data_IF_558826989518
#
_entry.id   IF_558826989518
#
_cell.length_a   1.000
_cell.length_b   1.000
_cell.length_c   1.000
_cell.angle_alpha   90.00
_cell.angle_beta   90.00
_cell.angle_gamma   90.00
#
_symmetry.space_group_name_H-M   'P 1'
#
loop_
_entity.id
_entity.type
_entity.pdbx_description
1 polymer ?
#
# COMPACT_ATOMS: atom_id res chain seq x y z
N UNK A 1 -74.61 48.21 -21.58
CA UNK A 1 -74.31 48.45 -23.42
C UNK A 1 -73.03 47.51 -23.18
N UNK A 2 -73.04 46.48 -23.82
CA UNK A 2 -71.60 45.36 -24.87
C UNK A 2 -70.49 45.13 -24.09
N UNK A 3 -70.19 44.02 -24.05
CA UNK A 3 -70.61 42.53 -24.66
C UNK A 3 -69.05 42.15 -24.78
N UNK A 4 -68.76 40.91 -24.06
CA UNK A 4 -67.87 39.57 -23.78
C UNK A 4 -66.71 39.42 -24.68
N UNK A 5 -66.14 38.08 -24.21
CA UNK A 5 -64.93 37.14 -24.77
C UNK A 5 -63.74 37.01 -24.28
N UNK A 6 -63.66 35.81 -23.67
CA UNK A 6 -62.73 35.32 -23.54
C UNK A 6 -61.29 35.22 -24.47
N UNK A 7 -60.87 33.99 -23.94
CA UNK A 7 -59.08 33.45 -24.45
C UNK A 7 -58.21 33.73 -23.58
N UNK A 8 -58.29 31.47 -22.43
CA UNK A 8 -57.27 30.97 -23.07
C UNK A 8 -55.63 31.02 -22.93
N UNK A 9 -55.50 30.07 -21.83
CA UNK A 9 -54.77 29.19 -21.93
C UNK A 9 -53.13 29.16 -21.58
N UNK A 10 -52.28 28.66 -20.79
CA UNK A 10 -51.09 28.04 -20.81
C UNK A 10 -49.69 28.94 -20.51
N UNK A 11 -49.21 28.60 -19.71
CA UNK A 11 -47.84 28.23 -20.15
C UNK A 11 -47.34 27.52 -18.51
N UNK A 12 -46.92 25.73 -19.03
CA UNK A 12 -46.29 24.69 -18.31
C UNK A 12 -45.32 25.31 -17.11
N UNK A 13 -45.58 24.41 -15.88
CA UNK A 13 -44.63 24.15 -14.92
C UNK A 13 -43.92 23.19 -15.53
N UNK A 14 -43.26 23.56 -16.65
CA UNK A 14 -42.06 22.78 -16.30
C UNK A 14 -40.79 23.06 -15.75
N UNK A 15 -40.99 22.19 -14.57
CA UNK A 15 -39.85 21.84 -13.68
C UNK A 15 -38.83 21.15 -14.62
N UNK A 16 -37.51 21.81 -14.68
CA UNK A 16 -36.34 21.49 -15.04
C UNK A 16 -35.75 20.27 -14.47
N UNK A 17 -36.06 19.35 -15.47
CA UNK A 17 -35.40 18.10 -14.54
C UNK A 17 -34.14 18.00 -13.85
N UNK A 18 -33.86 18.19 -12.84
CA UNK A 18 -32.64 18.54 -11.92
C UNK A 18 -32.04 17.42 -12.34
N UNK A 19 -30.56 17.90 -13.24
CA UNK A 19 -29.71 16.74 -13.37
C UNK A 19 -28.73 16.20 -12.30
N UNK A 20 -29.41 15.41 -12.07
CA UNK A 20 -28.94 14.23 -10.63
C UNK A 20 -27.27 13.85 -11.61
N UNK A 21 -26.07 14.53 -11.28
CA UNK A 21 -25.05 14.33 -12.69
C UNK A 21 -24.64 13.37 -11.45
N UNK A 22 -24.34 12.20 -12.17
CA UNK A 22 -23.65 10.76 -11.33
C UNK A 22 -22.36 11.13 -11.09
N UNK A 23 -21.86 11.70 -9.56
CA UNK A 23 -20.78 12.47 -9.68
C UNK A 23 -19.71 11.49 -9.10
N UNK A 24 -18.69 11.29 -9.69
CA UNK A 24 -17.66 10.94 -9.46
C UNK A 24 -17.30 9.52 -9.16
N UNK A 25 -18.44 8.71 -8.83
CA UNK A 25 -18.05 7.22 -8.59
C UNK A 25 -16.64 6.70 -9.46
N UNK A 26 -16.68 7.27 -10.49
CA UNK A 26 -16.45 6.03 -11.61
C UNK A 26 -15.07 6.45 -12.26
N UNK A 27 -14.34 7.47 -11.31
CA UNK A 27 -13.11 7.43 -11.22
C UNK A 27 -12.36 7.03 -9.89
N UNK A 28 -13.05 7.08 -8.88
CA UNK A 28 -12.39 6.21 -7.97
C UNK A 28 -12.02 4.51 -7.77
N UNK A 29 -13.31 3.72 -8.46
CA UNK A 29 -13.43 2.54 -9.17
C UNK A 29 -12.40 2.14 -9.81
N UNK A 30 -12.09 3.02 -11.31
CA UNK A 30 -11.15 3.20 -11.89
C UNK A 30 -9.91 2.91 -11.28
N UNK A 31 -9.59 3.99 -10.51
CA UNK A 31 -8.11 3.64 -10.17
C UNK A 31 -7.81 2.71 -9.34
N UNK A 32 -9.19 2.30 -8.13
CA UNK A 32 -9.35 0.98 -7.69
C UNK A 32 -8.95 -0.59 -8.55
N UNK A 33 -9.09 -0.37 -9.86
CA UNK A 33 -9.15 -1.46 -10.63
C UNK A 33 -7.46 -1.46 -11.54
N UNK A 34 -7.28 0.21 -11.35
CA UNK A 34 -5.61 0.05 -11.86
C UNK A 34 -4.42 -0.14 -10.76
N UNK A 35 -5.32 0.00 -9.46
CA UNK A 35 -4.06 -0.44 -8.71
C UNK A 35 -4.10 -1.80 -7.88
N UNK A 36 -5.08 -2.68 -8.53
CA UNK A 36 -5.37 -3.93 -8.23
C UNK A 36 -4.35 -4.55 -9.39
N UNK A 37 -4.78 -4.54 -10.48
CA UNK A 37 -3.87 -4.48 -11.69
C UNK A 37 -2.48 -4.62 -12.09
N UNK A 38 -1.84 -3.10 -11.13
CA UNK A 38 -0.39 -3.12 -10.80
C UNK A 38 -0.04 -3.65 -9.83
N UNK A 39 -1.01 -4.14 -8.90
CA UNK A 39 -0.01 -4.90 -7.77
C UNK A 39 0.11 -6.03 -8.04
N UNK A 40 -0.84 -6.40 -8.72
CA UNK A 40 -1.39 -8.01 -9.30
C UNK A 40 0.09 -8.29 -10.19
N UNK A 41 0.23 -7.35 -11.09
CA UNK A 41 1.60 -7.63 -12.22
C UNK A 41 2.61 -7.45 -11.63
N UNK A 42 2.69 -6.57 -10.94
CA UNK A 42 4.00 -6.55 -9.84
C UNK A 42 4.69 -7.50 -9.42
N UNK A 43 3.40 -8.21 -9.04
CA UNK A 43 3.33 -9.92 -7.93
C UNK A 43 3.56 -10.97 -9.11
N UNK A 44 3.24 -11.18 -9.76
CA UNK A 44 3.71 -11.70 -10.98
C UNK A 44 4.45 -11.93 -11.74
N UNK A 45 5.28 -10.38 -11.94
CA UNK A 45 6.54 -10.34 -12.61
C UNK A 45 7.63 -10.77 -11.27
N UNK A 46 7.25 -10.66 -9.90
CA UNK A 46 8.56 -11.15 -8.79
C UNK A 46 7.93 -12.54 -9.21
N UNK A 47 6.77 -13.30 -8.65
CA UNK A 47 6.53 -14.74 -8.74
C UNK A 47 7.21 -15.40 -10.16
N UNK A 48 7.51 -14.65 -11.78
CA UNK A 48 7.74 -15.61 -12.62
C UNK A 48 9.40 -15.26 -12.44
N UNK A 49 9.74 -14.15 -11.68
CA UNK A 49 11.59 -13.87 -11.07
C UNK A 49 11.72 -15.43 -10.13
N UNK A 50 11.13 -15.92 -10.04
CA UNK A 50 11.53 -16.63 -8.39
C UNK A 50 12.81 -17.41 -9.06
N UNK A 51 14.01 -17.87 -8.24
CA UNK A 51 15.45 -18.63 -8.47
C UNK A 51 15.95 -17.70 -9.38
N UNK A 52 15.34 -16.24 -9.34
CA UNK A 52 16.49 -15.49 -10.11
C UNK A 52 17.74 -14.54 -9.15
N UNK A 53 18.36 -14.10 -10.05
CA UNK A 53 19.21 -13.22 -9.14
C UNK A 53 18.14 -12.10 -8.07
N UNK A 54 17.43 -11.59 -8.53
CA UNK A 54 16.61 -10.62 -7.95
C UNK A 54 16.20 -10.75 -6.64
N UNK A 55 15.40 -12.34 -6.69
CA UNK A 55 14.85 -12.83 -5.64
C UNK A 55 16.09 -12.81 -4.28
N UNK A 56 17.07 -13.33 -5.08
CA UNK A 56 18.49 -13.25 -3.88
C UNK A 56 18.72 -12.14 -3.65
N UNK A 57 18.38 -11.47 -4.23
CA UNK A 57 18.93 -9.82 -3.61
C UNK A 57 17.90 -9.35 -3.03
N UNK A 58 17.06 -9.68 -2.78
CA UNK A 58 15.74 -9.26 -2.18
C UNK A 58 15.92 -10.04 -0.61
N UNK A 59 15.46 -11.52 -0.78
CA UNK A 59 15.63 -12.42 0.18
C UNK A 59 17.12 -12.22 0.99
N UNK A 60 18.00 -12.94 0.35
CA UNK A 60 19.36 -12.94 0.78
C UNK A 60 20.66 -11.97 1.39
N UNK A 61 20.24 -10.93 0.55
CA UNK A 61 20.70 -9.54 1.11
C UNK A 61 19.97 -8.56 1.71
N UNK A 62 18.87 -8.07 1.16
CA UNK A 62 18.11 -6.99 1.83
C UNK A 62 17.67 -7.79 2.90
N UNK A 63 17.06 -9.20 3.23
CA UNK A 63 16.37 -9.31 4.43
C UNK A 63 16.81 -9.69 5.27
N UNK A 64 17.80 -11.32 4.62
CA UNK A 64 18.62 -12.27 5.92
C UNK A 64 19.37 -11.83 6.66
N UNK A 65 20.65 -11.15 5.65
CA UNK A 65 21.67 -10.23 5.97
C UNK A 65 21.16 -9.29 6.97
N UNK A 66 20.43 -8.22 6.62
CA UNK A 66 20.27 -7.21 7.25
C UNK A 66 19.60 -7.58 9.00
N UNK A 67 18.87 -8.63 8.81
CA UNK A 67 18.19 -8.98 9.92
C UNK A 67 19.29 -9.87 10.88
N UNK A 68 20.51 -10.59 10.30
CA UNK A 68 20.98 -11.43 11.22
C UNK A 68 21.81 -10.42 11.66
N UNK A 69 22.37 -9.29 10.98
CA UNK A 69 23.38 -8.12 11.52
C UNK A 69 22.71 -7.37 12.84
N UNK A 70 21.29 -7.15 12.86
CA UNK A 70 20.49 -6.57 13.14
C UNK A 70 20.43 -7.13 14.58
N UNK A 71 20.22 -8.27 14.62
CA UNK A 71 20.07 -9.19 15.90
C UNK A 71 21.48 -9.78 16.21
N UNK A 72 22.46 -9.62 15.73
CA UNK A 72 24.40 -9.61 16.16
C UNK A 72 24.50 -8.37 17.11
N UNK A 73 23.86 -7.42 16.37
CA UNK A 73 24.78 -6.13 17.03
C UNK A 73 23.84 -5.70 18.06
N UNK A 74 22.73 -6.50 17.99
CA UNK A 74 21.61 -6.37 19.43
C UNK A 74 22.17 -7.09 21.22
N UNK A 75 22.56 -8.71 20.20
CA UNK A 75 22.64 -9.64 21.01
C UNK A 75 23.60 -10.74 20.51
N UNK A 76 25.04 -10.50 20.18
CA UNK A 76 26.17 -11.41 19.60
C UNK A 76 25.87 -12.73 20.52
N UNK A 77 25.41 -12.96 21.40
CA UNK A 77 26.09 -14.07 22.71
C UNK A 77 24.54 -15.37 21.32
N UNK A 78 23.48 -14.96 20.79
CA UNK A 78 22.68 -15.45 19.98
C UNK A 78 23.34 -16.44 18.87
N UNK A 79 24.75 -16.38 18.98
CA UNK A 79 25.65 -16.65 17.28
C UNK A 79 24.02 -16.91 16.13
N UNK A 80 23.85 -15.57 15.68
CA UNK A 80 22.72 -15.53 14.57
C UNK A 80 23.88 -15.61 13.21
N UNK A 81 23.33 -16.37 12.12
CA UNK A 81 24.48 -16.28 11.05
C UNK A 81 23.05 -16.51 9.43
N UNK A 82 23.31 -15.91 8.87
CA UNK A 82 22.31 -15.98 7.43
C UNK A 82 22.56 -17.57 6.47
N UNK A 83 22.05 -17.94 6.34
CA UNK A 83 21.86 -19.49 5.63
C UNK A 83 21.19 -19.51 4.42
N UNK A 84 21.07 -18.34 3.32
CA UNK A 84 20.18 -18.33 2.14
C UNK A 84 19.29 -17.71 3.10
N UNK A 85 17.91 -18.30 2.29
CA UNK A 85 17.07 -17.12 2.71
C UNK A 85 16.52 -17.56 4.95
N UNK A 86 17.36 -18.53 5.45
CA UNK A 86 17.15 -18.75 6.85
C UNK A 86 18.00 -17.96 7.71
N UNK A 87 17.63 -17.46 9.04
CA UNK A 87 18.63 -17.15 9.60
C UNK A 87 18.89 -18.49 10.71
N UNK A 88 19.91 -18.73 11.31
CA UNK A 88 20.14 -19.50 11.95
C UNK A 88 20.96 -19.39 13.37
N UNK A 89 20.61 -20.29 14.14
CA UNK A 89 21.46 -19.66 15.30
C UNK A 89 21.21 -21.35 16.60
N UNK A 90 22.24 -21.49 17.11
CA UNK A 90 21.90 -22.52 18.44
C UNK A 90 20.73 -22.71 18.76
N UNK A 91 19.80 -23.24 18.96
CA UNK A 91 18.85 -23.69 19.79
C UNK A 91 17.56 -23.44 18.79
N UNK A 92 18.12 -23.55 17.50
CA UNK A 92 17.36 -23.25 16.17
C UNK A 92 16.74 -21.76 15.53
N UNK A 93 16.50 -21.66 14.31
CA UNK A 93 16.07 -20.43 13.69
C UNK A 93 15.05 -20.74 12.60
N UNK A 94 14.63 -19.45 12.16
CA UNK A 94 13.89 -19.28 11.02
C UNK A 94 14.03 -19.01 9.70
N UNK A 95 12.92 -19.79 9.04
CA UNK A 95 13.04 -19.64 7.51
C UNK A 95 12.29 -18.27 6.80
N UNK A 96 12.49 -17.79 5.88
CA UNK A 96 12.51 -16.46 5.61
C UNK A 96 11.71 -16.56 3.95
N UNK A 97 10.60 -17.80 4.30
CA UNK A 97 10.04 -17.90 2.71
C UNK A 97 8.64 -17.83 2.48
N UNK A 98 8.02 -17.21 1.14
CA UNK A 98 6.63 -17.46 1.92
C UNK A 98 6.05 -16.64 2.04
N UNK A 99 6.08 -15.48 2.30
CA UNK A 99 5.53 -13.86 2.53
C UNK A 99 6.02 -13.05 4.18
N UNK A 100 7.18 -14.52 4.30
CA UNK A 100 8.18 -13.43 5.22
C UNK A 100 9.14 -11.77 4.55
N UNK A 101 9.14 -12.17 3.41
CA UNK A 101 10.25 -11.41 2.55
C UNK A 101 9.58 -9.92 2.82
N UNK A 102 8.01 -9.24 2.80
CA UNK A 102 8.07 -8.41 3.36
C UNK A 102 7.48 -7.58 1.30
N UNK A 103 7.85 -8.04 0.71
CA UNK A 103 7.78 -7.40 -0.97
C UNK A 103 6.29 -7.18 -0.47
N UNK A 104 5.70 -8.14 -0.95
CA UNK A 104 4.41 -7.72 -0.91
C UNK A 104 3.50 -6.61 -0.61
N UNK A 105 4.15 -6.12 0.49
CA UNK A 105 3.92 -4.56 1.44
C UNK A 105 4.28 -3.61 0.54
N UNK A 106 5.38 -3.26 -0.35
CA UNK A 106 6.45 -3.06 -0.90
C UNK A 106 5.82 -2.91 -2.10
N UNK A 107 5.38 -3.97 -2.89
CA UNK A 107 4.61 -3.95 -4.35
C UNK A 107 3.04 -3.19 -4.01
N UNK A 108 2.14 -3.10 -2.65
CA UNK A 108 1.15 -2.16 -2.61
C UNK A 108 1.72 -0.95 -2.10
N UNK A 109 2.62 -0.87 -1.70
CA UNK A 109 3.33 0.86 -1.84
C UNK A 109 3.30 1.39 -3.16
N UNK A 110 3.98 0.94 -3.81
CA UNK A 110 4.11 1.36 -5.17
C UNK A 110 3.20 0.78 -6.14
N UNK A 111 2.14 0.60 -6.21
CA UNK A 111 1.35 0.23 -6.65
C UNK A 111 0.07 1.57 -6.58
N UNK A 112 0.01 2.05 -4.70
CA UNK A 112 -0.49 2.70 -4.51
C UNK A 112 -0.02 4.32 -4.63
N UNK A 113 1.17 4.63 -4.21
CA UNK A 113 1.46 5.64 -5.42
C UNK A 113 1.50 5.71 -6.89
N UNK A 114 1.95 4.96 -7.48
CA UNK A 114 1.50 5.10 -8.96
C UNK A 114 -0.03 5.60 -9.49
N UNK A 115 -1.24 5.16 -8.19
CA UNK A 115 -2.72 5.52 -8.71
C UNK A 115 -2.67 6.89 -8.23
N UNK A 116 -1.70 7.37 -7.14
CA UNK A 116 -2.17 8.42 -6.14
C UNK A 116 -2.03 9.71 -7.80
N UNK A 117 -2.94 10.43 -6.88
CA UNK A 117 -3.12 12.04 -7.75
C UNK A 117 -1.94 12.97 -6.63
N UNK A 118 -0.69 12.54 -7.63
CA UNK A 118 0.46 13.59 -6.95
C UNK A 118 1.51 13.51 -8.02
N UNK A 119 1.72 14.78 -8.04
CA UNK A 119 3.12 15.46 -8.76
C UNK A 119 4.36 14.21 -8.72
N UNK A 120 4.69 14.19 -9.83
CA UNK A 120 5.66 12.82 -10.70
C UNK A 120 6.93 13.05 -9.36
N UNK A 121 7.34 14.38 -9.20
CA UNK A 121 8.41 14.21 -8.13
C UNK A 121 7.95 13.88 -6.52
N UNK A 122 7.10 14.23 -6.32
CA UNK A 122 6.42 13.55 -4.95
C UNK A 122 5.74 12.52 -4.57
N UNK A 123 5.30 11.74 -6.02
CA UNK A 123 5.10 10.36 -6.45
C UNK A 123 6.49 9.73 -6.09
N UNK A 124 7.77 9.81 -7.06
CA UNK A 124 8.83 8.98 -6.46
C UNK A 124 9.87 9.06 -5.32
N UNK A 125 9.33 10.31 -4.42
CA UNK A 125 9.70 10.28 -3.39
C UNK A 125 8.91 9.40 -2.44
N UNK A 126 7.87 9.88 -2.67
CA UNK A 126 6.29 9.13 -1.76
C UNK A 126 7.31 7.50 -1.77
N UNK A 127 7.46 6.73 -3.10
CA UNK A 127 7.55 5.21 -3.28
C UNK A 127 8.41 4.92 -2.49
N UNK A 128 9.71 6.16 -2.77
CA UNK A 128 11.26 5.96 -2.29
C UNK A 128 11.23 5.80 -0.20
N UNK A 129 10.40 6.62 0.30
CA UNK A 129 10.54 6.79 1.64
C UNK A 129 9.62 5.77 2.32
N UNK A 130 8.56 5.30 1.24
CA UNK A 130 7.26 4.71 1.76
C UNK A 130 8.12 2.92 1.22
N UNK A 131 8.77 2.79 0.55
CA UNK A 131 9.33 1.64 0.32
C UNK A 131 10.30 1.36 1.48
N UNK A 132 10.75 2.34 2.15
CA UNK A 132 12.18 2.26 3.07
C UNK A 132 11.69 2.48 4.34
N UNK A 133 9.93 2.67 4.41
CA UNK A 133 9.29 2.59 5.82
C UNK A 133 8.84 1.00 6.36
N UNK A 134 8.52 0.21 4.95
CA UNK A 134 8.50 -0.75 4.62
C UNK A 134 8.90 -2.09 5.23
N UNK A 135 10.63 -1.70 4.35
CA UNK A 135 11.57 -2.53 4.88
C UNK A 135 11.82 -2.48 5.82
N UNK A 136 12.33 -1.37 6.97
CA UNK A 136 12.18 -1.28 8.24
C UNK A 136 11.43 -1.75 9.11
N UNK A 137 9.95 -1.79 8.65
CA UNK A 137 8.86 -2.64 9.37
C UNK A 137 9.03 -3.93 9.11
N UNK A 138 9.38 -4.48 7.62
CA UNK A 138 9.83 -5.75 8.04
C UNK A 138 11.02 -6.01 8.07
N UNK A 139 12.24 -5.68 8.80
CA UNK A 139 13.43 -6.32 9.66
C UNK A 139 12.77 -6.58 10.82
N UNK A 140 11.84 -5.08 11.15
CA UNK A 140 11.33 -5.33 12.87
C UNK A 140 10.83 -6.39 12.81
N UNK A 141 9.41 -6.85 11.96
CA UNK A 141 8.95 -8.09 11.79
C UNK A 141 10.06 -9.63 11.90
N UNK A 142 10.76 -9.62 11.46
CA UNK A 142 11.49 -10.44 11.21
C UNK A 142 12.41 -10.89 12.46
N UNK A 143 12.74 -9.54 13.11
CA UNK A 143 13.54 -9.79 14.21
C UNK A 143 12.54 -10.42 14.99
N UNK A 144 11.70 -9.44 15.52
CA UNK A 144 10.34 -9.95 16.15
C UNK A 144 10.50 -11.79 16.33
N UNK A 145 9.78 -11.89 14.79
CA UNK A 145 9.75 -13.70 14.75
C UNK A 145 10.55 -14.38 15.30
N UNK A 146 12.03 -14.08 15.27
CA UNK A 146 13.19 -15.09 15.34
C UNK A 146 13.04 -14.47 17.15
N UNK A 147 12.74 -13.99 17.41
CA UNK A 147 13.06 -13.72 18.95
C UNK A 147 11.56 -14.73 19.45
N UNK A 148 10.55 -14.95 18.81
CA UNK A 148 9.20 -15.28 19.27
C UNK A 148 9.10 -16.95 19.33
N UNK A 149 10.11 -17.44 17.77
CA UNK A 149 10.19 -18.79 17.80
C UNK A 149 10.58 -19.28 18.66
N UNK A 150 11.92 -18.60 19.67
CA UNK A 150 12.69 -19.23 20.45
C UNK A 150 12.19 -18.95 21.42
N UNK A 151 11.35 -18.60 22.37
CA UNK A 151 10.29 -18.25 23.17
C UNK A 151 9.17 -19.18 23.47
N UNK A 152 8.50 -19.34 22.22
CA UNK A 152 7.21 -20.12 22.34
C UNK A 152 6.40 -20.16 21.25
N UNK A 153 6.10 -20.83 20.83
CA UNK A 153 5.67 -21.52 19.15
C UNK A 153 4.42 -20.95 18.93
N UNK A 154 3.29 -20.73 20.15
CA UNK A 154 2.06 -20.19 19.87
C UNK A 154 2.01 -18.50 20.13
N UNK A 155 2.87 -17.75 20.24
CA UNK A 155 3.55 -16.54 20.56
C UNK A 155 3.65 -16.54 18.76
N UNK A 156 5.03 -17.06 18.37
CA UNK A 156 5.17 -17.03 16.58
C UNK A 156 4.20 -17.20 16.00
N UNK A 157 3.03 -18.36 15.94
CA UNK A 157 2.28 -18.25 15.43
C UNK A 157 0.59 -17.64 14.85
N UNK A 158 1.01 -16.54 16.43
CA UNK A 158 0.20 -15.64 16.25
C UNK A 158 0.95 -14.94 15.42
N UNK A 159 1.65 -14.25 15.82
CA UNK A 159 3.19 -12.69 15.45
C UNK A 159 3.10 -13.22 13.98
N UNK A 160 3.86 -14.43 13.03
CA UNK A 160 3.57 -14.74 11.94
C UNK A 160 2.64 -15.11 10.96
N UNK A 161 1.00 -15.22 11.69
CA UNK A 161 0.11 -15.34 10.67
C UNK A 161 -0.96 -13.87 10.38
N UNK A 162 -0.85 -13.47 11.67
CA UNK A 162 -2.04 -12.09 11.58
C UNK A 162 -1.48 -10.89 12.33
N UNK A 163 -0.52 -11.03 13.45
CA UNK A 163 -0.64 -9.94 13.91
C UNK A 163 0.78 -8.97 13.25
N UNK A 164 1.86 -9.55 12.93
CA UNK A 164 2.70 -8.88 12.35
C UNK A 164 2.31 -8.22 10.83
N UNK A 165 1.89 -9.15 9.91
CA UNK A 165 1.65 -8.78 8.74
C UNK A 165 0.40 -7.83 8.85
N UNK A 166 -0.60 -7.57 9.77
CA UNK A 166 -1.69 -6.47 9.79
C UNK A 166 -1.05 -5.44 10.13
N UNK A 167 -0.18 -5.00 11.50
CA UNK A 167 0.69 -3.86 11.54
C UNK A 167 1.73 -3.64 10.62
N UNK A 168 2.29 -4.38 9.55
CA UNK A 168 3.13 -3.79 8.53
C UNK A 168 2.20 -3.32 7.11
N UNK A 169 0.84 -3.64 7.61
CA UNK A 169 -0.11 -3.06 6.17
C UNK A 169 -0.66 -2.10 6.88
N UNK A 170 -0.64 -1.78 7.64
CA UNK A 170 -1.49 -1.20 8.56
C UNK A 170 -0.78 0.19 8.96
N UNK A 171 0.44 -0.10 9.37
CA UNK A 171 1.79 1.02 8.82
C UNK A 171 2.09 1.96 7.42
N UNK A 172 1.90 0.74 6.86
CA UNK A 172 1.73 1.23 5.18
C UNK A 172 1.09 1.85 4.77
N UNK A 173 -0.60 1.71 4.93
CA UNK A 173 -1.52 2.38 4.70
C UNK A 173 -1.80 3.80 5.82
N UNK A 174 -1.21 3.82 6.79
CA UNK A 174 -1.50 4.94 7.66
C UNK A 174 -0.07 6.29 6.80
N UNK A 175 0.86 5.59 6.35
CA UNK A 175 1.97 6.27 5.83
C UNK A 175 1.38 7.00 4.22
N UNK A 176 0.71 5.63 3.85
CA UNK A 176 0.29 6.34 2.02
C UNK A 176 -0.77 7.57 2.30
N UNK A 177 -1.99 7.77 4.12
CA UNK A 177 -2.60 8.19 3.94
C UNK A 177 -2.31 10.20 3.84
N UNK A 178 -1.39 9.37 5.04
CA UNK A 178 -0.41 10.73 5.34
C UNK A 178 0.15 11.43 4.58
N UNK A 179 1.07 10.33 3.57
CA UNK A 179 1.62 11.31 2.39
C UNK A 179 0.52 11.66 1.30
N UNK A 180 -0.63 11.28 1.18
CA UNK A 180 -1.65 11.46 -0.19
C UNK A 180 -2.38 12.59 0.65
N UNK A 181 -2.47 13.18 2.05
CA UNK A 181 -3.01 14.19 2.17
C UNK A 181 -2.25 15.59 2.53
N UNK A 182 -0.73 14.91 2.50
CA UNK A 182 -0.20 16.31 2.37
C UNK A 182 0.33 16.43 0.64
N UNK A 183 0.30 16.02 0.11
CA UNK A 183 0.77 16.67 -1.42
C UNK A 183 -0.22 16.23 -2.70
N UNK A 184 -1.48 15.37 -2.69
CA UNK A 184 -2.27 15.69 -3.26
C UNK A 184 -2.50 16.72 -3.99
N UNK A 185 -2.84 16.64 -5.61
CA UNK A 185 -3.52 17.89 -6.42
C UNK A 185 -4.42 17.58 -6.12
N UNK A 186 -5.04 18.70 -5.25
CA UNK A 186 -7.08 19.22 -5.38
C UNK A 186 -7.17 19.60 -6.76
N UNK A 187 -8.56 18.93 -7.44
CA UNK A 187 -8.86 19.60 -9.00
C UNK A 187 -9.27 21.05 -8.92
N UNK A 188 -8.43 22.12 -9.19
CA UNK A 188 -9.12 23.36 -8.68
C UNK A 188 -11.12 22.97 -8.75
N UNK A 189 -11.93 23.52 -7.89
CA UNK A 189 -13.43 23.93 -8.19
C UNK A 189 -13.70 25.14 -9.03
N UNK A 190 -13.55 24.59 -10.27
CA UNK A 190 -13.87 25.71 -11.20
C UNK A 190 -14.23 27.12 -11.23
N UNK A 191 -12.83 28.26 -11.17
CA UNK A 191 -13.40 29.09 -11.33
C UNK A 191 -14.00 29.85 -12.23
N UNK A 192 -15.53 29.68 -12.13
CA UNK A 192 -16.71 30.36 -12.68
C UNK A 192 -15.99 31.12 -13.21
N UNK A 193 -15.67 31.68 -15.09
CA UNK A 193 -15.62 32.96 -15.43
C UNK A 193 -17.02 34.16 -14.65
N UNK A 194 -16.75 35.07 -13.86
CA UNK A 194 -17.57 35.87 -13.38
C UNK A 194 -18.17 36.79 -14.98
N UNK A 195 -19.20 37.04 -15.41
CA UNK A 195 -20.28 37.55 -16.59
C UNK A 195 -19.35 38.91 -16.38
N UNK A 196 -19.09 39.94 -17.10
CA UNK A 196 -18.83 41.09 -17.25
C UNK A 196 -20.20 41.34 -17.99
#
# INVERSE_FOLDING_TARGET
MTREMNGVQSDGLTQEPQGHTPARKHSTLWRAAIFIALFALLQGLYGAAKGSWVERLVVDHATVQTAAWLIDAVDPSVGVTPAGPRLRAPGGGINILNGCEGIEAAFMMVAAMLVAPLPLRTRVSGMLVGSMLVFVLNQARVVALFYAFRADKALFDMLHGIVAPMLLIIGAAAFFVIWLNRYAITPDVESKPQPV
#
